data_IF_205523827988
#
_entry.id   IF_205523827988
#
_cell.length_a   1.000
_cell.length_b   1.000
_cell.length_c   1.000
_cell.angle_alpha   90.00
_cell.angle_beta   90.00
_cell.angle_gamma   90.00
#
_symmetry.space_group_name_H-M   'P 1'
#
loop_
_entity.id
_entity.type
_entity.pdbx_description
1 polymer ?
#
# COMPACT_ATOMS: atom_id res chain seq x y z
N UNK A 1 17.28 4.56 16.61
CA UNK A 1 16.38 3.99 17.35
C UNK A 1 14.94 4.03 17.08
N UNK A 2 13.81 4.98 16.18
CA UNK A 2 12.55 4.46 16.40
C UNK A 2 12.38 3.35 14.74
N UNK A 3 13.18 3.51 13.85
CA UNK A 3 13.42 2.53 12.53
C UNK A 3 14.15 1.33 13.08
N UNK A 4 14.72 1.19 13.99
CA UNK A 4 15.69 -0.70 14.11
C UNK A 4 14.25 -1.17 15.12
N UNK A 5 13.89 0.04 16.08
CA UNK A 5 12.42 -0.90 16.93
C UNK A 5 11.52 -1.29 15.86
N UNK A 6 11.45 -1.01 14.92
CA UNK A 6 9.85 -0.90 13.96
C UNK A 6 10.80 -2.24 13.23
N UNK A 7 11.49 -2.34 12.64
CA UNK A 7 12.39 -3.25 11.85
C UNK A 7 12.60 -5.07 13.22
N UNK A 8 12.45 -4.88 14.22
CA UNK A 8 12.78 -5.85 15.28
C UNK A 8 11.11 -6.12 15.45
N UNK A 9 10.46 -5.63 15.24
CA UNK A 9 8.78 -5.84 15.52
C UNK A 9 8.36 -6.27 14.41
N UNK A 10 8.67 -5.72 13.63
CA UNK A 10 8.07 -6.45 12.19
C UNK A 10 8.58 -8.21 11.90
N UNK A 11 10.25 -8.15 12.16
CA UNK A 11 11.03 -9.04 12.14
C UNK A 11 10.01 -10.51 12.87
N UNK A 12 9.53 -9.78 14.00
CA UNK A 12 8.86 -10.54 15.09
C UNK A 12 7.63 -11.21 14.43
N UNK A 13 6.61 -10.24 13.93
CA UNK A 13 5.53 -10.34 12.96
C UNK A 13 5.61 -11.39 12.14
N UNK A 14 6.39 -11.48 11.27
CA UNK A 14 7.22 -12.32 10.33
C UNK A 14 7.36 -13.78 11.01
N UNK A 15 7.97 -13.35 11.72
CA UNK A 15 7.79 -15.11 12.60
C UNK A 15 6.32 -15.89 13.13
N UNK A 16 6.12 -15.31 13.64
CA UNK A 16 4.50 -15.35 13.83
C UNK A 16 3.71 -15.62 12.54
N UNK A 17 3.67 -14.86 11.73
CA UNK A 17 3.35 -15.39 10.46
C UNK A 17 3.72 -16.69 9.95
N UNK A 18 5.17 -16.73 9.79
CA UNK A 18 5.82 -18.04 9.62
C UNK A 18 5.25 -19.37 10.26
N UNK A 19 5.64 -19.03 11.64
CA UNK A 19 4.53 -20.31 12.68
C UNK A 19 3.07 -20.79 12.24
N UNK A 20 2.38 -19.41 11.76
CA UNK A 20 1.22 -19.64 11.37
C UNK A 20 -0.19 -19.25 12.50
N UNK A 21 0.60 -18.59 13.29
CA UNK A 21 -0.19 -17.58 14.01
C UNK A 21 -1.33 -16.54 13.95
N UNK A 22 -0.66 -15.70 12.89
CA UNK A 22 -1.20 -14.90 12.49
C UNK A 22 -1.25 -14.49 10.88
N UNK A 23 -2.10 -13.82 10.45
CA UNK A 23 -1.80 -13.66 8.90
C UNK A 23 -1.26 -12.36 8.55
N UNK A 24 -0.29 -12.04 8.26
CA UNK A 24 0.55 -10.50 8.26
C UNK A 24 0.46 -9.67 6.96
N UNK A 25 -0.14 -8.58 6.92
CA UNK A 25 -0.85 -8.21 5.20
C UNK A 25 0.59 -6.68 5.63
N UNK A 26 0.55 -6.13 4.22
CA UNK A 26 1.27 -5.32 3.86
C UNK A 26 0.30 -4.00 3.14
N UNK A 27 0.11 -3.00 3.30
CA UNK A 27 -1.19 -2.12 3.02
C UNK A 27 -0.58 -0.89 2.31
N UNK A 28 -0.44 -0.43 1.38
CA UNK A 28 -0.57 0.77 0.68
C UNK A 28 -1.30 1.64 -0.44
N UNK A 29 -0.92 2.64 -0.65
CA UNK A 29 -2.01 3.06 -1.60
C UNK A 29 -0.75 3.44 -2.66
N UNK A 30 -1.14 3.04 -4.43
CA UNK A 30 -0.10 3.72 -5.32
C UNK A 30 -0.87 4.61 -6.81
N UNK A 31 -0.40 5.57 -7.14
CA UNK A 31 -1.33 5.54 -8.11
C UNK A 31 -0.55 5.59 -9.56
N UNK A 32 -1.19 4.87 -10.51
CA UNK A 32 -1.29 4.77 -11.96
C UNK A 32 -1.57 6.19 -13.27
N UNK A 33 -0.96 6.81 -13.34
CA UNK A 33 -1.11 7.91 -14.72
C UNK A 33 -1.04 7.05 -16.15
N UNK A 34 -2.30 7.25 -16.99
CA UNK A 34 -1.88 7.10 -18.38
C UNK A 34 -0.59 7.93 -18.99
N UNK A 35 -0.69 9.25 -18.22
CA UNK A 35 0.79 10.19 -18.30
C UNK A 35 2.00 9.59 -18.93
N UNK A 36 2.71 9.41 -20.35
CA UNK A 36 3.90 8.78 -19.88
C UNK A 36 5.01 9.19 -19.16
N UNK A 37 5.89 9.25 -18.44
CA UNK A 37 7.03 9.90 -17.60
C UNK A 37 7.95 10.47 -18.60
N UNK A 38 8.51 11.58 -18.63
CA UNK A 38 9.26 12.42 -18.84
C UNK A 38 10.47 11.74 -18.95
N UNK A 39 10.96 11.00 -19.95
CA UNK A 39 12.04 10.37 -20.34
C UNK A 39 13.57 11.10 -20.68
N UNK A 40 14.40 10.80 -20.33
CA UNK A 40 15.79 11.10 -21.01
C UNK A 40 15.94 11.61 -22.45
N UNK A 41 16.19 12.36 -23.03
CA UNK A 41 16.58 12.83 -24.48
C UNK A 41 17.88 13.67 -24.73
N UNK A 42 18.69 13.45 -25.52
CA UNK A 42 19.68 14.17 -26.23
C UNK A 42 19.38 14.87 -27.00
N UNK A 43 20.02 15.94 -26.50
CA UNK A 43 19.26 17.68 -26.86
C UNK A 43 20.72 18.38 -27.70
N UNK A 44 20.71 19.23 -28.98
CA UNK A 44 21.94 20.18 -28.84
C UNK A 44 22.22 21.43 -27.78
N UNK A 45 23.68 21.55 -27.49
CA UNK A 45 23.68 22.10 -26.85
C UNK A 45 22.95 23.59 -27.47
N UNK A 46 22.33 24.33 -26.04
CA UNK A 46 21.08 25.42 -26.44
C UNK A 46 19.68 25.20 -26.41
N UNK A 47 19.55 23.92 -26.80
CA UNK A 47 18.14 24.06 -27.11
C UNK A 47 17.91 22.88 -26.32
N UNK A 48 16.35 23.24 -25.58
CA UNK A 48 15.57 22.62 -24.60
C UNK A 48 14.82 21.70 -25.42
N UNK A 49 14.39 20.30 -24.20
CA UNK A 49 13.62 19.29 -24.98
C UNK A 49 12.39 19.47 -24.20
N UNK A 50 11.58 19.99 -24.59
CA UNK A 50 9.80 20.13 -24.25
C UNK A 50 9.14 18.62 -24.69
N UNK A 51 8.28 18.97 -23.80
CA UNK A 51 7.33 18.14 -23.64
C UNK A 51 5.93 17.93 -23.22
N UNK A 52 4.95 18.02 -24.18
CA UNK A 52 3.80 18.17 -23.72
C UNK A 52 3.30 17.99 -22.60
N UNK A 53 2.63 18.57 -21.69
CA UNK A 53 2.07 18.98 -19.97
C UNK A 53 1.04 18.11 -19.80
N UNK A 54 0.68 17.30 -20.76
CA UNK A 54 -0.56 16.32 -21.20
C UNK A 54 -1.08 15.61 -19.64
N UNK A 55 -2.13 15.99 -18.92
CA UNK A 55 -2.94 15.42 -17.67
C UNK A 55 -3.63 14.26 -18.12
N UNK A 56 -3.19 12.75 -17.98
CA UNK A 56 -4.38 12.04 -17.97
C UNK A 56 -4.92 11.67 -17.32
N UNK A 57 -5.91 10.70 -17.47
CA UNK A 57 -6.57 10.08 -16.41
C UNK A 57 -5.13 9.46 -15.07
N UNK A 58 -5.84 9.23 -14.40
CA UNK A 58 -5.21 8.95 -12.64
C UNK A 58 -6.06 7.55 -12.52
N UNK A 59 -5.58 6.47 -11.78
CA UNK A 59 -6.26 5.49 -11.19
C UNK A 59 -5.58 5.51 -9.93
N UNK A 60 -6.00 5.52 -8.58
CA UNK A 60 -5.11 5.09 -7.83
C UNK A 60 -5.47 3.43 -7.31
N UNK A 61 -4.85 2.88 -6.57
CA UNK A 61 -4.98 1.92 -5.88
C UNK A 61 -4.89 1.35 -4.89
N UNK A 62 -5.26 0.74 -4.12
CA UNK A 62 -5.22 0.21 -2.96
C UNK A 62 -4.37 -1.09 -2.90
N UNK A 63 -3.51 -1.58 -2.02
CA UNK A 63 -3.15 -2.73 -2.51
C UNK A 63 -2.75 -3.74 -0.86
N UNK A 64 -3.04 -4.58 -0.40
CA UNK A 64 -2.76 -5.31 0.45
C UNK A 64 -2.23 -6.59 -0.05
N UNK A 65 -0.75 -7.23 0.30
CA UNK A 65 0.11 -8.20 0.23
C UNK A 65 -0.14 -9.03 1.48
N UNK A 66 -0.89 -10.23 1.65
CA UNK A 66 -0.63 -10.84 2.36
C UNK A 66 0.46 -11.77 2.38
N UNK A 67 0.82 -12.55 3.62
CA UNK A 67 2.34 -13.12 4.45
C UNK A 67 1.68 -14.61 3.45
N UNK A 68 0.64 -14.88 3.21
CA UNK A 68 0.26 -15.85 2.02
C UNK A 68 0.67 -16.03 0.57
N UNK A 69 1.02 -14.61 0.10
CA UNK A 69 1.67 -14.07 -1.22
C UNK A 69 0.18 -13.85 -1.82
N UNK A 70 -0.84 -13.70 -1.24
CA UNK A 70 -1.93 -13.42 -2.16
C UNK A 70 -1.93 -12.10 -1.99
N UNK A 71 -2.15 -10.43 -3.00
CA UNK A 71 -2.40 -9.55 -3.37
C UNK A 71 -3.88 -9.50 -3.54
N UNK A 72 -4.42 -8.81 -2.27
CA UNK A 72 -5.32 -7.84 -3.28
C UNK A 72 -5.74 -6.35 -3.44
N UNK A 73 -6.37 -6.16 -3.89
CA UNK A 73 -6.42 -4.78 -4.52
C UNK A 73 -7.72 -4.38 -5.02
N UNK A 74 -8.44 -3.05 -4.49
CA UNK A 74 -9.20 -2.00 -4.98
C UNK A 74 -8.52 -0.97 -5.93
N UNK A 75 -9.47 -0.74 -7.06
CA UNK A 75 -9.07 0.72 -8.38
C UNK A 75 -9.86 1.65 -7.68
N UNK A 76 -9.69 2.76 -7.55
CA UNK A 76 -10.73 4.34 -7.17
C UNK A 76 -10.02 5.02 -8.91
N UNK A 77 -11.05 5.38 -9.32
CA UNK A 77 -10.63 6.49 -9.93
C UNK A 77 -11.06 8.05 -9.48
N UNK A 78 -10.82 7.97 -8.63
CA UNK A 78 -10.88 9.39 -7.38
C UNK A 78 -10.17 9.07 -6.28
N UNK A 79 -10.15 10.01 -5.66
CA UNK A 79 -9.20 10.35 -4.47
C UNK A 79 -9.45 9.49 -3.30
N UNK A 80 -8.30 8.68 -2.95
CA UNK A 80 -8.95 7.91 -1.57
C UNK A 80 -8.84 8.42 -0.56
N UNK A 81 -10.50 8.23 0.16
CA UNK A 81 -10.66 9.18 1.41
C UNK A 81 -10.59 8.12 2.34
N UNK A 82 -10.55 8.80 3.70
CA UNK A 82 -10.13 7.50 5.09
C UNK A 82 -11.33 6.97 5.04
N UNK A 83 -13.00 7.18 4.68
CA UNK A 83 -14.13 6.24 4.48
C UNK A 83 -13.78 5.20 3.37
N UNK A 84 -12.81 5.31 2.61
CA UNK A 84 -12.96 4.21 1.11
C UNK A 84 -12.07 3.40 2.12
N UNK A 85 -10.43 3.69 2.58
CA UNK A 85 -9.41 3.20 2.91
C UNK A 85 -10.37 2.01 4.40
N UNK A 86 -10.65 2.65 5.22
CA UNK A 86 -11.55 2.14 6.39
C UNK A 86 -12.33 0.49 5.27
N UNK A 87 -13.18 1.38 4.69
CA UNK A 87 -13.92 0.20 4.22
C UNK A 87 -13.16 -1.21 3.31
N UNK A 88 -12.21 -0.92 2.80
CA UNK A 88 -11.30 -2.03 1.87
C UNK A 88 -10.59 -2.29 2.89
N UNK A 89 -9.86 -2.04 4.08
CA UNK A 89 -9.08 -3.04 5.41
C UNK A 89 -10.45 -3.60 6.05
N UNK A 90 -12.01 -3.37 6.12
CA UNK A 90 -12.82 -4.16 6.73
C UNK A 90 -12.80 -5.09 5.70
N UNK A 91 -13.15 -5.38 4.36
CA UNK A 91 -13.43 -5.94 3.53
C UNK A 91 -12.30 -7.34 3.41
N UNK A 92 -10.85 -6.50 3.27
CA UNK A 92 -9.70 -7.83 3.95
C UNK A 92 -9.79 -8.06 5.11
N UNK A 93 -10.04 -7.87 6.34
CA UNK A 93 -10.13 -8.53 7.65
C UNK A 93 -11.49 -9.25 7.38
N UNK A 94 -12.59 -8.92 6.67
CA UNK A 94 -13.76 -10.15 6.52
C UNK A 94 -13.44 -11.00 6.02
N UNK A 95 -12.66 -11.53 4.64
CA UNK A 95 -12.00 -12.46 3.76
C UNK A 95 -10.62 -12.73 4.36
N UNK A 96 -9.99 -12.07 5.33
CA UNK A 96 -8.80 -13.31 6.08
C UNK A 96 -9.59 -14.09 7.23
N UNK A 97 -10.68 -13.20 8.05
CA UNK A 97 -11.66 -14.66 9.04
C UNK A 97 -12.27 -15.16 8.54
N UNK A 98 -12.54 -15.07 7.03
CA UNK A 98 -13.76 -16.14 6.60
C UNK A 98 -12.54 -17.18 5.99
N UNK A 99 -11.62 -17.07 5.68
CA UNK A 99 -10.81 -17.80 4.59
C UNK A 99 -9.80 -18.53 5.57
N UNK A 100 -9.21 -18.38 6.72
CA UNK A 100 -8.11 -18.91 7.59
C UNK A 100 -8.61 -18.79 8.87
N UNK A 101 -9.60 -17.72 9.69
CA UNK A 101 -9.81 -17.92 10.92
C UNK A 101 -8.74 -17.63 11.72
N UNK A 102 -7.76 -16.37 11.32
CA UNK A 102 -6.66 -16.53 11.96
C UNK A 102 -6.43 -15.12 12.32
N UNK A 103 -5.81 -14.18 13.04
CA UNK A 103 -5.66 -13.22 13.79
C UNK A 103 -4.83 -12.37 12.92
N UNK A 104 -5.17 -10.83 12.29
CA UNK A 104 -4.58 -10.27 11.33
C UNK A 104 -3.80 -9.41 11.82
N UNK A 105 -2.62 -9.16 11.02
CA UNK A 105 -2.17 -7.47 11.58
C UNK A 105 -1.91 -7.13 10.41
N UNK A 106 -2.01 -5.83 9.84
CA UNK A 106 -1.89 -5.24 8.92
C UNK A 106 -0.66 -3.97 9.22
N UNK A 107 0.33 -3.86 8.44
CA UNK A 107 1.23 -3.28 8.52
C UNK A 107 0.75 -2.06 7.42
N UNK A 108 0.47 -0.52 7.55
CA UNK A 108 0.49 0.37 7.28
C UNK A 108 1.07 1.42 7.87
N UNK A 109 1.66 2.48 6.08
CA UNK A 109 2.34 3.62 6.28
C UNK A 109 1.64 5.18 7.61
N UNK A 110 2.17 5.72 7.40
CA UNK A 110 1.99 6.65 8.85
C UNK A 110 1.53 8.01 8.05
N UNK A 111 0.90 7.76 6.94
CA UNK A 111 0.66 9.15 6.59
C UNK A 111 -0.47 9.64 7.32
N UNK A 112 -0.47 10.76 6.93
CA UNK A 112 -1.32 12.15 7.85
C UNK A 112 -3.13 11.52 7.95
N UNK A 113 -3.30 11.09 6.66
CA UNK A 113 -4.93 10.34 6.85
C UNK A 113 -5.22 9.58 7.60
N UNK A 114 -4.57 8.91 8.42
CA UNK A 114 -4.72 7.83 9.27
C UNK A 114 -4.76 8.58 10.43
N UNK A 115 -4.65 9.36 10.82
CA UNK A 115 -4.20 10.32 12.16
C UNK A 115 -5.84 10.73 12.80
N UNK A 116 -6.54 10.59 11.70
CA UNK A 116 -8.25 10.98 12.26
C UNK A 116 -8.81 10.87 13.59
N UNK A 117 -9.72 11.71 14.14
CA UNK A 117 -10.48 10.95 15.27
C UNK A 117 -10.72 9.31 15.09
N UNK A 118 -12.07 9.32 13.83
CA UNK A 118 -12.10 8.68 12.76
C UNK A 118 -11.47 7.26 12.94
N UNK A 119 -10.11 7.03 12.79
CA UNK A 119 -9.34 6.00 12.84
C UNK A 119 -9.19 5.38 14.29
N UNK A 120 -9.25 6.41 15.09
CA UNK A 120 -9.19 5.50 16.24
C UNK A 120 -10.69 4.17 16.45
N UNK A 121 -11.56 4.77 16.25
CA UNK A 121 -12.77 4.23 16.02
C UNK A 121 -12.92 2.60 15.51
N UNK A 122 -12.36 3.27 14.09
CA UNK A 122 -12.12 2.22 12.95
C UNK A 122 -11.15 1.24 13.84
N UNK A 123 -10.04 1.25 14.31
CA UNK A 123 -8.84 0.12 14.65
C UNK A 123 -9.79 -0.26 15.83
N UNK A 124 -10.42 0.50 17.08
CA UNK A 124 -11.14 -0.68 17.63
C UNK A 124 -12.20 -1.70 17.18
N UNK A 125 -13.02 -0.99 16.23
CA UNK A 125 -14.19 -1.85 15.39
C UNK A 125 -12.92 -3.19 14.76
N UNK A 126 -12.34 -2.89 13.84
CA UNK A 126 -11.18 -3.80 13.70
C UNK A 126 -10.89 -5.03 14.27
N UNK A 127 -10.39 -4.51 15.26
CA UNK A 127 -9.66 -5.62 16.69
C UNK A 127 -10.99 -6.43 17.43
N UNK A 128 -12.01 -5.95 17.77
CA UNK A 128 -12.83 -6.25 18.56
C UNK A 128 -13.99 -6.86 17.43
N UNK A 129 -14.15 -6.93 15.70
CA UNK A 129 -14.81 -7.88 15.39
C UNK A 129 -14.41 -8.64 14.77
N UNK A 130 -12.85 -8.00 14.42
CA UNK A 130 -12.48 -9.17 13.29
C UNK A 130 -11.32 -9.98 13.66
N UNK A 131 -10.82 -9.43 14.81
CA UNK A 131 -9.31 -10.04 15.58
C UNK A 131 -8.26 -8.96 14.71
N UNK A 132 -8.64 -8.17 14.02
CA UNK A 132 -7.97 -7.12 13.31
C UNK A 132 -6.60 -6.04 13.80
N UNK A 133 -5.63 -6.02 13.50
CA UNK A 133 -4.44 -4.83 14.38
C UNK A 133 -3.66 -4.13 13.45
N UNK A 134 -3.69 -3.13 13.28
CA UNK A 134 -2.58 -2.29 13.00
C UNK A 134 -1.90 -1.72 13.55
N UNK A 135 -0.75 -2.23 12.55
CA UNK A 135 0.79 -1.47 12.80
C UNK A 135 1.27 -0.48 11.65
N UNK A 136 1.29 0.88 12.70
CA UNK A 136 2.02 1.94 11.88
C UNK A 136 3.54 2.04 12.02
N UNK A 137 3.94 1.98 10.72
CA UNK A 137 5.65 2.06 10.26
C UNK A 137 5.97 3.35 10.38
N UNK A 138 7.37 3.44 11.12
CA UNK A 138 7.84 4.97 11.23
C UNK A 138 7.81 5.58 9.61
N UNK A 139 7.97 6.93 10.05
CA UNK A 139 7.60 8.17 8.43
C UNK A 139 8.96 7.80 7.80
N UNK A 140 8.41 7.86 6.51
CA UNK A 140 9.28 7.99 5.71
C UNK A 140 10.57 6.30 5.78
N UNK A 141 9.81 5.53 6.05
CA UNK A 141 10.26 3.91 5.95
C UNK A 141 9.65 2.83 5.20
N UNK A 142 9.40 3.39 3.65
CA UNK A 142 8.49 2.60 3.03
C UNK A 142 9.86 1.17 2.40
N UNK A 143 10.62 1.15 3.00
CA UNK A 143 11.83 -0.10 3.02
C UNK A 143 10.78 -1.11 3.77
N UNK A 144 10.48 -0.53 4.84
CA UNK A 144 9.70 -1.96 5.94
C UNK A 144 8.18 -2.59 5.52
N UNK A 145 7.96 -1.63 4.01
CA UNK A 145 6.42 -1.92 3.42
C UNK A 145 6.91 -2.92 2.19
N UNK A 146 6.44 -4.36 2.43
CA UNK A 146 6.93 -4.97 1.05
C UNK A 146 6.26 -5.07 0.17
N UNK A 147 5.25 -4.04 -0.07
CA UNK A 147 3.81 -4.22 -1.32
C UNK A 147 5.11 -2.97 -1.89
N UNK A 148 5.58 -1.65 -1.70
CA UNK A 148 6.32 -1.23 -1.94
C UNK A 148 7.49 -1.79 -3.45
N UNK A 149 7.52 -3.08 -3.24
CA UNK A 149 8.48 -3.89 -4.20
C UNK A 149 7.69 -3.85 -5.40
N UNK A 150 6.43 -4.35 -4.94
CA UNK A 150 5.07 -4.84 -6.10
C UNK A 150 4.64 -3.70 -6.77
N UNK A 151 4.47 -2.44 -6.27
CA UNK A 151 3.91 -1.02 -6.69
C UNK A 151 5.46 -0.78 -8.14
N UNK A 152 6.67 -0.88 -7.41
CA UNK A 152 7.97 -0.83 -8.86
C UNK A 152 7.86 -1.60 -9.49
N UNK A 153 7.70 -3.08 -9.22
CA UNK A 153 7.64 -4.00 -10.20
C UNK A 153 6.41 -3.27 -11.47
N UNK A 154 5.46 -3.45 -10.63
CA UNK A 154 3.83 -2.53 -11.38
C UNK A 154 4.49 -1.18 -12.41
N UNK A 155 4.95 -0.25 -11.58
CA UNK A 155 4.89 0.72 -11.71
C UNK A 155 6.14 0.68 -13.71
N UNK A 156 7.43 0.07 -13.24
CA UNK A 156 8.91 -0.27 -14.07
C UNK A 156 8.79 -0.63 -14.77
N UNK A 157 8.30 -2.06 -14.60
CA UNK A 157 8.27 -3.10 -15.74
C UNK A 157 7.22 -3.62 -15.86
N UNK A 158 6.56 -3.60 -15.48
CA UNK A 158 5.00 -4.43 -15.65
C UNK A 158 3.73 -4.01 -16.93
N UNK A 159 4.46 -2.69 -17.00
CA UNK A 159 3.96 -1.54 -17.61
C UNK A 159 4.04 -1.32 -19.35
N UNK A 160 3.27 -2.18 -19.95
CA UNK A 160 3.49 -1.34 -21.46
C UNK A 160 2.80 -0.20 -22.05
N UNK A 161 3.71 0.34 -22.37
CA UNK A 161 3.28 1.49 -23.06
C UNK A 161 2.82 1.43 -24.48
N UNK A 162 1.60 1.41 -25.24
CA UNK A 162 1.38 1.09 -26.33
C UNK A 162 1.05 2.85 -26.94
N UNK A 163 2.28 3.38 -27.29
CA UNK A 163 2.40 4.33 -28.84
C UNK A 163 1.94 3.90 -29.74
N UNK A 164 0.54 4.97 -29.55
CA UNK A 164 -0.69 4.79 -31.13
C UNK A 164 0.19 5.35 -31.71
#
# INVERSE_FOLDING_TARGET
>A
MAFEQATQQIEKLREQAARGEIILGYVDETGFSSTPDNRYAWTKIGDVHAVDAIRLKRVNVMGCLLSTGKLVTSCLQESVTSTWFYAYLTGIAQQVKQTYNLPLVLIVDNASIHRSKKMADYRELLKSNFSTNLYFIPAYSPELNRIEMVWKQMKYYWRDFQVM
#
